data_IF_923192616524
#
_entry.id   IF_923192616524
#
_cell.length_a   1.000
_cell.length_b   1.000
_cell.length_c   1.000
_cell.angle_alpha   90.00
_cell.angle_beta   90.00
_cell.angle_gamma   90.00
#
_symmetry.space_group_name_H-M   'P 1'
#
loop_
_entity.id
_entity.type
_entity.pdbx_description
1 polymer ?
#
# COMPACT_ATOMS: atom_id res chain seq x y z
N UNK A 1 -22.03 -9.90 -8.46
CA UNK A 1 -21.06 -9.12 -9.27
C UNK A 1 -19.41 -9.07 -8.41
N UNK A 2 -18.53 -9.03 -9.12
CA UNK A 2 -17.18 -9.60 -8.80
C UNK A 2 -16.41 -8.60 -8.23
N UNK A 3 -15.27 -8.79 -6.96
CA UNK A 3 -14.74 -8.06 -6.90
C UNK A 3 -13.81 -7.46 -8.32
N UNK A 4 -13.78 -6.94 -8.64
CA UNK A 4 -12.45 -6.48 -9.77
C UNK A 4 -11.02 -5.48 -8.57
N UNK A 5 -10.41 -6.51 -8.53
CA UNK A 5 -9.19 -6.06 -7.59
C UNK A 5 -8.37 -5.93 -9.11
N UNK A 6 -7.98 -4.66 -9.17
CA UNK A 6 -6.77 -3.79 -10.18
C UNK A 6 -5.63 -4.17 -9.56
N UNK A 7 -4.88 -5.10 -9.93
CA UNK A 7 -2.97 -5.64 -9.42
C UNK A 7 -3.02 -3.94 -10.53
N UNK A 8 -1.69 -3.82 -9.65
CA UNK A 8 -0.62 -2.07 -10.38
C UNK A 8 0.65 -2.39 -9.63
N UNK A 9 1.50 -2.35 -10.66
CA UNK A 9 2.53 -1.63 -10.78
C UNK A 9 3.00 -1.23 -9.84
N UNK A 10 4.18 -0.77 -9.43
CA UNK A 10 5.27 -1.93 -9.09
C UNK A 10 4.82 -2.37 -7.94
N UNK A 11 5.65 -4.13 -7.77
CA UNK A 11 5.53 -4.55 -6.31
C UNK A 11 6.65 -4.25 -5.30
N UNK A 12 6.26 -3.76 -4.53
CA UNK A 12 7.42 -3.69 -3.14
C UNK A 12 7.63 -4.79 -1.93
N UNK A 13 8.61 -5.42 -1.62
CA UNK A 13 8.65 -6.17 -0.45
C UNK A 13 9.26 -5.68 0.75
N UNK A 14 8.83 -5.08 1.82
CA UNK A 14 9.19 -4.75 3.12
C UNK A 14 9.06 -5.93 4.82
N UNK A 15 10.11 -5.62 5.10
CA UNK A 15 10.09 -6.00 6.50
C UNK A 15 9.49 -4.93 7.67
N UNK A 16 9.04 -5.12 8.65
CA UNK A 16 8.81 -4.28 9.96
C UNK A 16 7.41 -2.69 9.40
N UNK A 17 6.51 -3.40 9.09
CA UNK A 17 5.24 -3.04 8.32
C UNK A 17 4.26 -2.96 9.81
N UNK A 18 3.53 -2.14 10.29
CA UNK A 18 2.34 -1.95 11.18
C UNK A 18 1.26 -2.11 10.55
N UNK A 19 0.54 -3.28 10.70
CA UNK A 19 -0.79 -2.93 10.15
C UNK A 19 -2.04 -2.80 10.58
N UNK A 20 -3.12 -1.98 10.39
CA UNK A 20 -4.06 -1.88 11.25
C UNK A 20 -5.51 -2.27 10.31
N UNK A 21 -6.60 -3.17 10.55
CA UNK A 21 -7.67 -3.51 10.27
C UNK A 21 -8.44 -2.18 9.83
N UNK A 22 -8.85 -2.03 8.77
CA UNK A 22 -9.66 -1.02 8.34
C UNK A 22 -10.71 -1.49 7.62
N UNK A 23 -12.36 -1.04 7.82
CA UNK A 23 -13.52 -1.29 7.41
C UNK A 23 -13.26 -0.04 6.10
N UNK A 24 -14.11 -0.30 5.19
CA UNK A 24 -14.09 0.04 3.94
C UNK A 24 -15.45 -0.70 3.44
N UNK A 25 -16.24 0.72 2.77
CA UNK A 25 -17.19 0.36 1.63
C UNK A 25 -16.95 -0.50 -0.25
N UNK A 26 -16.96 -1.85 0.02
CA UNK A 26 -16.80 -2.09 -1.36
C UNK A 26 -18.18 -2.74 -2.12
N UNK A 27 -18.64 -2.00 -3.35
CA UNK A 27 -19.62 -2.65 -3.80
C UNK A 27 -21.02 -2.97 -3.13
N UNK A 28 -21.07 -1.23 -2.25
CA UNK A 28 -22.53 -1.22 -0.96
C UNK A 28 -22.24 -2.16 0.33
N UNK A 29 -21.08 -2.78 0.22
CA UNK A 29 -20.92 -4.08 1.16
C UNK A 29 -19.90 -3.51 2.21
N UNK A 30 -20.46 -3.69 3.39
CA UNK A 30 -18.79 -3.29 4.37
C UNK A 30 -17.91 -4.68 4.25
N UNK A 31 -16.93 -4.20 4.10
CA UNK A 31 -15.52 -5.73 4.54
C UNK A 31 -14.38 -4.88 5.21
N UNK A 32 -13.62 -5.86 5.54
CA UNK A 32 -12.24 -5.39 6.75
C UNK A 32 -11.05 -5.64 5.68
N UNK A 33 -10.33 -4.70 5.49
CA UNK A 33 -9.08 -5.17 4.90
C UNK A 33 -7.50 -4.43 6.33
N UNK A 34 -6.46 -5.87 5.93
CA UNK A 34 -5.56 -4.79 6.31
C UNK A 34 -4.50 -3.53 5.73
N UNK A 35 -4.45 -2.67 6.55
CA UNK A 35 -4.23 -1.65 5.28
C UNK A 35 -2.39 -1.07 6.48
N UNK A 36 -1.24 -1.13 5.86
CA UNK A 36 0.07 -0.89 5.87
C UNK A 36 -0.46 0.83 6.63
N UNK A 37 0.37 1.06 7.97
CA UNK A 37 0.32 2.45 8.48
C UNK A 37 1.54 3.29 8.76
N UNK A 38 2.78 2.10 8.91
CA UNK A 38 3.67 2.97 9.00
C UNK A 38 5.02 1.63 8.85
N UNK A 39 5.61 2.35 8.16
CA UNK A 39 7.23 1.49 8.23
C UNK A 39 8.37 1.53 9.34
N UNK A 40 8.70 0.70 9.77
CA UNK A 40 9.70 1.14 10.65
C UNK A 40 11.28 0.60 10.44
N UNK A 41 11.35 -0.60 9.42
CA UNK A 41 12.28 -0.85 8.68
C UNK A 41 12.60 -0.94 7.18
N UNK A 42 13.28 -1.07 6.24
CA UNK A 42 13.50 -0.79 4.58
C UNK A 42 12.73 -1.71 4.43
N UNK A 43 12.42 -1.09 3.09
CA UNK A 43 11.36 -1.37 2.10
C UNK A 43 12.50 -1.82 0.56
N UNK A 44 11.92 -2.42 0.01
CA UNK A 44 12.68 -2.93 -1.04
C UNK A 44 11.91 -2.86 -2.66
N UNK A 45 12.62 -2.38 -3.36
CA UNK A 45 12.04 -2.54 -4.83
C UNK A 45 13.59 -2.49 -5.90
N UNK A 46 12.96 -4.10 -6.25
CA UNK A 46 13.79 -4.62 -7.60
C UNK A 46 15.62 -4.67 -6.68
N UNK A 47 15.59 -5.12 -5.25
CA UNK A 47 16.37 -5.60 -4.67
C UNK A 47 17.27 -3.92 -3.84
N UNK A 48 16.58 -3.02 -4.45
CA UNK A 48 17.04 -1.84 -4.13
C UNK A 48 16.13 -0.75 -2.90
N UNK A 49 17.17 -0.68 -1.27
CA UNK A 49 16.32 0.31 -0.48
C UNK A 49 15.47 1.31 -1.13
N UNK A 50 14.31 1.41 -1.17
CA UNK A 50 13.26 2.04 -1.36
C UNK A 50 12.23 2.72 -0.39
N UNK A 51 11.88 4.00 -0.37
CA UNK A 51 10.95 4.09 0.70
C UNK A 51 9.26 4.99 0.06
N UNK A 52 8.72 4.05 0.03
CA UNK A 52 7.56 4.46 -0.20
C UNK A 52 6.66 5.64 0.27
N UNK A 53 5.98 5.88 -0.11
CA UNK A 53 4.73 7.19 0.02
C UNK A 53 3.82 6.37 1.05
N UNK A 54 3.54 6.33 2.43
CA UNK A 54 2.37 5.83 2.71
C UNK A 54 0.54 5.84 2.31
N UNK A 55 0.90 7.04 2.30
CA UNK A 55 -0.35 7.82 1.54
C UNK A 55 -0.20 9.08 0.82
N UNK A 56 -1.17 8.98 -0.32
CA UNK A 56 -0.32 10.36 -1.23
C UNK A 56 -2.66 10.50 -1.71
N UNK A 57 -2.34 12.10 -2.33
CA UNK A 57 -3.67 12.37 -2.93
C UNK A 57 -4.22 11.55 -4.68
N UNK A 58 -2.68 11.11 -4.91
CA UNK A 58 -2.62 10.17 -6.38
C UNK A 58 -1.84 8.89 -6.44
N UNK A 59 -2.22 8.19 -7.32
CA UNK A 59 -1.13 7.19 -7.70
C UNK A 59 0.36 7.65 -8.11
N UNK A 60 0.40 8.89 -8.68
CA UNK A 60 1.43 9.44 -9.61
C UNK A 60 2.41 9.98 -7.94
N UNK A 61 1.35 10.82 -7.10
CA UNK A 61 2.31 11.04 -5.62
C UNK A 61 2.65 9.96 -4.83
N UNK A 62 2.08 8.58 -4.90
CA UNK A 62 2.65 7.64 -4.31
C UNK A 62 3.50 6.53 -4.56
N UNK A 63 3.90 6.84 -5.89
CA UNK A 63 4.80 6.49 -6.75
C UNK A 63 6.38 7.23 -6.50
N UNK A 64 6.23 8.26 -6.25
CA UNK A 64 6.97 9.71 -6.35
C UNK A 64 8.43 8.91 -4.71
N UNK A 65 9.71 9.04 -5.13
CA UNK A 65 10.62 8.93 -4.47
C UNK A 65 10.85 10.24 -3.18
N UNK A 66 10.78 9.76 -2.59
CA UNK A 66 11.32 10.85 -1.06
C UNK A 66 12.44 10.60 -1.46
N UNK A 67 13.54 12.13 -1.75
CA UNK A 67 15.13 12.01 -1.93
C UNK A 67 15.39 12.63 -0.62
#
# INVERSE_FOLDING_TARGET
>A
METAIIEQEPVIFTTGAFLKPVMTTLNGKNVWMWTVTEFIDDSYKDGITYNPNEFAESREKLLEEIT
#
